data_IF_593754789349
#
_entry.id   IF_593754789349
#
_cell.length_a   1.000
_cell.length_b   1.000
_cell.length_c   1.000
_cell.angle_alpha   90.00
_cell.angle_beta   90.00
_cell.angle_gamma   90.00
#
_symmetry.space_group_name_H-M   'P 1'
#
loop_
_entity.id
_entity.type
_entity.pdbx_description
1 polymer ?
#
# COMPACT_ATOMS: atom_id res chain seq x y z
N UNK A 1 -0.56 86.21 10.01
CA UNK A 1 0.00 86.01 11.68
C UNK A 1 -0.96 86.03 12.93
N UNK A 2 -0.94 84.66 13.41
CA UNK A 2 0.33 83.41 13.50
C UNK A 2 -0.64 82.09 13.67
N UNK A 3 -0.77 81.14 13.28
CA UNK A 3 -1.25 80.02 13.73
C UNK A 3 -0.78 79.12 14.56
N UNK A 4 -1.54 78.93 15.75
CA UNK A 4 -0.53 77.84 16.87
C UNK A 4 -1.12 76.61 17.19
N UNK A 5 -0.70 75.87 16.16
CA UNK A 5 -1.16 74.63 16.00
C UNK A 5 -0.36 73.98 17.63
N UNK A 6 -1.30 74.05 18.70
CA UNK A 6 -0.63 72.57 19.51
C UNK A 6 -0.72 70.96 19.23
N UNK A 7 1.12 70.51 18.66
CA UNK A 7 1.31 69.81 18.43
C UNK A 7 1.40 68.69 19.82
N UNK A 8 0.35 68.22 19.68
CA UNK A 8 0.34 66.73 20.93
C UNK A 8 0.97 65.68 20.65
N UNK A 9 2.10 65.59 21.15
CA UNK A 9 3.27 64.20 21.09
C UNK A 9 2.36 63.23 22.08
N UNK A 10 1.32 62.65 20.99
CA UNK A 10 1.25 61.43 21.46
C UNK A 10 2.12 60.50 21.39
N UNK A 11 3.15 59.98 22.08
CA UNK A 11 3.65 58.58 22.62
C UNK A 11 3.21 57.77 22.30
N UNK A 12 2.78 57.18 21.10
CA UNK A 12 2.32 55.93 20.60
C UNK A 12 3.30 54.56 21.39
N UNK A 13 3.61 54.42 22.78
CA UNK A 13 3.98 53.18 22.85
C UNK A 13 3.40 51.70 22.08
N UNK A 14 3.12 52.22 21.12
CA UNK A 14 2.76 50.52 20.50
C UNK A 14 3.45 49.63 21.17
N UNK A 15 2.89 49.07 22.62
CA UNK A 15 2.68 47.58 22.51
C UNK A 15 2.13 47.19 21.18
N UNK A 16 3.55 46.33 20.63
CA UNK A 16 3.55 45.83 19.43
C UNK A 16 2.93 44.44 20.32
N UNK A 17 1.65 44.24 20.68
CA UNK A 17 1.17 42.91 20.67
C UNK A 17 1.71 42.36 19.17
N UNK A 18 2.82 42.01 18.81
CA UNK A 18 2.58 40.64 18.21
C UNK A 18 1.31 39.70 18.44
N UNK A 19 0.51 39.88 17.74
CA UNK A 19 -0.68 39.19 17.36
C UNK A 19 0.15 38.30 16.58
N UNK A 20 1.21 36.99 17.17
CA UNK A 20 1.48 35.83 16.40
C UNK A 20 -0.27 35.68 16.26
N UNK A 21 -0.67 35.61 14.99
CA UNK A 21 -1.73 35.30 14.72
C UNK A 21 -1.17 33.45 15.01
N UNK A 22 -1.56 32.93 15.78
CA UNK A 22 -1.59 31.18 15.93
C UNK A 22 -3.02 30.48 15.03
N UNK A 23 -2.14 30.64 14.00
CA UNK A 23 -3.05 29.98 12.87
C UNK A 23 -3.53 28.71 13.82
N UNK A 24 -4.66 28.54 14.29
CA UNK A 24 -4.60 27.36 14.86
C UNK A 24 -4.76 25.98 14.09
N UNK A 25 -3.42 25.36 14.64
CA UNK A 25 -3.35 24.23 14.10
C UNK A 25 -4.12 22.53 14.10
N UNK A 26 -5.13 23.43 14.25
CA UNK A 26 -6.26 22.49 15.22
C UNK A 26 -7.31 22.00 13.94
N UNK A 27 -6.75 22.15 12.52
CA UNK A 27 -7.98 21.95 11.33
C UNK A 27 -7.34 20.56 10.54
N UNK A 28 -6.38 20.00 10.69
CA UNK A 28 -5.86 19.01 10.14
C UNK A 28 -6.41 17.31 10.87
N UNK A 29 -6.81 16.72 10.26
CA UNK A 29 -6.83 15.51 10.58
C UNK A 29 -6.04 14.34 10.64
N UNK A 30 -5.40 13.73 11.52
CA UNK A 30 -4.02 13.05 11.12
C UNK A 30 -4.70 11.66 11.17
N UNK A 31 -4.80 10.90 10.16
CA UNK A 31 -5.28 9.69 10.45
C UNK A 31 -4.26 8.60 10.36
N UNK A 32 -4.41 7.69 11.32
CA UNK A 32 -3.67 6.46 11.77
C UNK A 32 -2.62 5.45 10.30
N UNK A 33 -1.96 4.42 10.68
CA UNK A 33 -1.29 3.88 9.97
C UNK A 33 -2.33 2.69 9.10
N UNK A 34 -3.51 2.08 10.07
CA UNK A 34 -4.38 1.03 9.62
C UNK A 34 -5.60 2.16 8.43
N UNK A 35 -5.72 3.13 9.06
CA UNK A 35 -6.77 3.99 8.12
C UNK A 35 -6.39 4.90 6.90
N UNK A 36 -4.73 4.77 7.00
CA UNK A 36 -3.97 5.01 5.82
C UNK A 36 -4.02 4.00 4.93
N UNK A 37 -3.36 2.57 5.18
CA UNK A 37 -3.87 1.61 4.39
C UNK A 37 -4.56 1.14 3.70
N UNK A 38 -5.82 1.51 4.11
CA UNK A 38 -6.95 1.16 3.30
C UNK A 38 -7.35 2.22 2.36
N UNK A 39 -6.73 3.07 2.17
CA UNK A 39 -6.81 4.25 1.41
C UNK A 39 -6.24 3.95 -0.16
N UNK A 40 -6.67 4.69 -1.41
CA UNK A 40 -6.43 4.52 -2.73
C UNK A 40 -5.49 5.33 -2.85
N UNK A 41 -4.42 4.99 -3.85
CA UNK A 41 -3.28 5.88 -4.07
C UNK A 41 -3.89 7.47 -4.48
N UNK A 42 -4.90 7.80 -5.28
CA UNK A 42 -5.91 8.78 -5.26
C UNK A 42 -6.06 9.74 -3.68
N UNK A 43 -6.66 9.12 -2.72
CA UNK A 43 -7.34 9.60 -1.43
C UNK A 43 -5.81 10.04 -0.71
N UNK A 44 -4.57 8.93 -1.14
CA UNK A 44 -3.58 9.32 0.09
C UNK A 44 -2.74 10.87 -1.08
N UNK A 45 -3.00 10.64 -2.29
CA UNK A 45 -1.99 12.15 -2.75
C UNK A 45 -3.04 13.36 -2.33
N UNK A 46 -4.44 13.11 -2.17
CA UNK A 46 -5.27 13.99 -1.65
C UNK A 46 -4.84 14.87 0.21
N UNK A 47 -5.20 13.67 0.68
CA UNK A 47 -4.71 14.17 2.20
C UNK A 47 -3.12 13.89 2.67
N UNK A 48 -2.46 13.64 1.52
CA UNK A 48 -1.06 14.29 1.09
C UNK A 48 -1.08 15.88 1.10
N UNK A 49 -1.48 16.35 0.27
CA UNK A 49 -1.50 17.50 -0.38
C UNK A 49 -2.66 18.74 0.59
N UNK A 50 -3.48 18.25 1.26
CA UNK A 50 -3.94 18.88 2.43
C UNK A 50 -3.46 19.42 2.81
N UNK A 51 -1.97 19.13 3.48
CA UNK A 51 -1.15 19.51 4.89
C UNK A 51 -0.81 20.74 3.93
N UNK A 52 -0.65 20.99 2.72
CA UNK A 52 0.03 22.33 1.71
C UNK A 52 -1.08 23.12 1.90
N UNK A 53 -1.91 22.88 1.50
CA UNK A 53 -3.36 23.64 1.29
C UNK A 53 -3.72 24.65 2.40
N UNK A 54 -4.07 23.80 3.45
CA UNK A 54 -4.23 24.55 4.90
C UNK A 54 -3.16 25.66 5.04
N UNK A 55 -2.09 25.69 4.80
CA UNK A 55 -1.54 26.99 4.84
C UNK A 55 -0.82 27.90 3.29
N UNK A 56 -2.30 27.61 2.71
CA UNK A 56 -2.65 28.35 1.74
C UNK A 56 -1.74 28.66 0.10
N UNK A 57 -0.87 27.44 0.07
CA UNK A 57 -0.34 26.66 -1.24
C UNK A 57 -1.38 26.77 -2.32
N UNK A 58 -1.21 27.71 -3.30
CA UNK A 58 -1.74 27.51 -4.11
C UNK A 58 -0.79 26.47 -5.52
N UNK A 59 -1.77 25.59 -6.22
CA UNK A 59 -1.63 24.49 -6.84
C UNK A 59 -1.06 24.49 -8.21
N UNK A 60 -0.24 24.56 -8.73
CA UNK A 60 -0.15 24.17 -10.41
C UNK A 60 -0.82 22.76 -11.35
N UNK A 61 -0.96 21.86 -10.59
CA UNK A 61 -1.57 21.10 -10.97
C UNK A 61 -3.24 21.48 -11.09
N UNK A 62 -4.36 21.55 -11.98
CA UNK A 62 -5.24 21.79 -12.04
C UNK A 62 -6.27 21.02 -11.27
N UNK A 63 -6.35 19.72 -11.24
CA UNK A 63 -6.83 19.19 -10.40
C UNK A 63 -6.90 19.20 -8.60
N UNK A 64 -5.90 19.60 -8.22
CA UNK A 64 -5.64 19.56 -7.00
C UNK A 64 -6.16 21.16 -6.76
N UNK A 65 -5.74 22.34 -7.68
CA UNK A 65 -5.89 23.45 -7.79
C UNK A 65 -7.70 23.71 -7.11
N UNK A 66 -8.17 23.11 -8.32
CA UNK A 66 -9.74 23.15 -8.22
C UNK A 66 -11.22 22.42 -7.30
N UNK A 67 -9.80 21.50 -6.87
CA UNK A 67 -10.20 20.16 -5.90
C UNK A 67 -10.40 21.53 -4.26
N UNK A 68 -9.14 22.30 -4.20
CA UNK A 68 -9.20 22.91 -2.71
C UNK A 68 -9.58 24.25 -2.58
N UNK A 69 -9.86 25.15 -4.19
CA UNK A 69 -10.74 26.28 -4.47
C UNK A 69 -12.13 26.27 -4.47
N UNK A 70 -12.79 24.79 -4.02
CA UNK A 70 -14.18 24.36 -4.09
C UNK A 70 -14.44 24.30 -2.39
N UNK A 71 -13.64 24.42 -1.20
CA UNK A 71 -13.31 24.07 0.09
C UNK A 71 -13.35 26.09 0.37
N UNK A 72 -14.57 25.74 1.47
CA UNK A 72 -14.94 27.45 2.14
C UNK A 72 -13.85 27.30 3.30
N UNK A 73 -13.05 26.75 3.31
CA UNK A 73 -12.06 26.49 4.32
C UNK A 73 -10.54 27.16 3.59
N UNK A 74 -10.33 26.85 2.44
CA UNK A 74 -9.09 27.12 1.93
C UNK A 74 -8.78 28.64 0.88
N UNK A 75 -8.32 29.32 1.94
CA UNK A 75 -7.47 30.61 1.48
C UNK A 75 -6.44 30.54 1.03
N UNK A 76 -6.69 31.13 -0.30
CA UNK A 76 -5.43 30.80 -1.58
C UNK A 76 -4.49 32.02 -0.79
N UNK A 77 -3.25 31.88 -1.30
CA UNK A 77 -2.40 33.21 -0.66
C UNK A 77 -0.99 33.13 -1.85
N UNK A 78 -1.02 34.11 -2.72
CA UNK A 78 -0.15 34.34 -3.45
C UNK A 78 1.58 34.53 -2.93
N UNK A 79 1.59 35.20 -1.77
CA UNK A 79 2.89 36.06 -1.37
C UNK A 79 2.99 34.10 -0.05
N UNK A 80 2.37 33.07 0.17
CA UNK A 80 2.54 32.18 0.85
C UNK A 80 3.45 31.72 1.22
N UNK A 81 4.69 31.13 2.07
CA UNK A 81 5.95 30.79 2.31
C UNK A 81 5.13 29.41 2.98
N UNK A 82 5.53 28.30 2.37
CA UNK A 82 4.64 27.13 2.86
C UNK A 82 6.14 26.55 3.48
N UNK A 83 5.77 26.36 5.22
CA UNK A 83 7.16 25.77 6.14
C UNK A 83 6.01 24.71 6.69
N UNK A 84 6.24 23.34 6.94
CA UNK A 84 6.01 22.32 7.49
C UNK A 84 6.84 22.05 8.32
N UNK A 85 5.90 22.05 9.49
CA UNK A 85 6.25 21.57 11.19
C UNK A 85 7.12 20.03 10.93
N UNK A 86 7.53 19.56 11.90
CA UNK A 86 8.09 18.02 11.89
C UNK A 86 7.31 17.11 12.22
N UNK A 87 5.68 17.70 12.49
CA UNK A 87 4.58 16.37 12.08
C UNK A 87 4.08 16.31 10.85
N UNK A 88 3.96 17.46 10.66
CA UNK A 88 3.29 17.54 9.38
C UNK A 88 4.43 17.15 7.96
N UNK A 89 5.89 17.22 8.22
CA UNK A 89 6.41 16.40 7.14
C UNK A 89 6.65 15.05 7.68
N UNK A 90 6.52 14.56 8.88
CA UNK A 90 6.19 12.83 8.67
C UNK A 90 5.22 12.37 8.15
N UNK A 91 4.15 12.82 8.75
CA UNK A 91 3.14 12.20 8.32
C UNK A 91 2.79 12.47 6.36
N UNK A 92 3.59 13.76 5.97
CA UNK A 92 3.26 13.42 4.29
C UNK A 92 4.73 12.44 3.98
N UNK A 93 5.52 12.57 4.06
CA UNK A 93 6.73 11.34 4.31
C UNK A 93 5.82 9.65 4.32
N UNK A 94 5.02 9.94 5.53
CA UNK A 94 4.82 8.59 5.16
C UNK A 94 3.43 8.16 4.43
N UNK A 95 2.51 9.33 3.63
CA UNK A 95 1.67 9.06 3.00
C UNK A 95 2.73 9.25 1.28
N UNK A 96 3.44 9.62 0.89
CA UNK A 96 4.31 9.59 0.31
C UNK A 96 4.75 7.62 -0.46
N UNK A 97 5.02 7.43 0.75
CA UNK A 97 6.17 5.65 1.28
C UNK A 97 4.66 5.04 0.89
N UNK A 98 3.08 4.86 1.24
CA UNK A 98 2.08 4.30 0.75
C UNK A 98 1.95 4.38 -0.63
N UNK A 99 1.76 5.86 -0.60
CA UNK A 99 1.25 5.92 -2.42
C UNK A 99 2.52 5.36 -3.35
N UNK A 100 3.58 5.16 -3.22
CA UNK A 100 4.89 4.40 -4.02
C UNK A 100 4.40 3.14 -3.52
N UNK A 101 3.88 2.45 -2.59
CA UNK A 101 3.76 0.84 -2.54
C UNK A 101 2.34 0.78 -3.19
N UNK A 102 1.28 1.55 -3.70
CA UNK A 102 -0.04 0.97 -4.20
C UNK A 102 0.60 1.39 -5.43
N UNK A 103 1.08 2.40 -6.27
CA UNK A 103 1.47 2.49 -7.33
C UNK A 103 2.53 1.87 -8.33
N UNK A 104 3.14 0.49 -7.16
CA UNK A 104 3.55 -0.61 -7.07
C UNK A 104 2.09 -1.88 -7.56
N UNK A 105 0.55 -1.40 -7.52
CA UNK A 105 -0.04 -2.43 -8.27
C UNK A 105 -0.73 -2.04 -9.23
N UNK A 106 -0.16 -1.24 -10.41
CA UNK A 106 0.18 -1.38 -11.63
C UNK A 106 -0.17 -2.27 -12.80
N UNK A 107 -0.70 -2.04 -13.64
CA UNK A 107 -0.88 -3.07 -15.05
C UNK A 107 0.64 -3.40 -15.42
N UNK A 108 1.52 -2.76 -15.04
CA UNK A 108 2.95 -3.46 -15.52
C UNK A 108 3.66 -3.80 -14.65
N UNK A 109 3.21 -4.50 -13.29
CA UNK A 109 3.72 -4.82 -13.02
C UNK A 109 3.87 -6.39 -13.35
N UNK A 110 5.09 -6.68 -13.62
CA UNK A 110 5.35 -8.24 -13.99
C UNK A 110 5.49 -9.08 -13.13
N UNK A 111 4.92 -10.43 -13.18
CA UNK A 111 4.09 -11.15 -11.99
C UNK A 111 5.38 -12.34 -12.42
N UNK A 112 5.47 -12.46 -13.77
CA UNK A 112 6.38 -13.73 -14.49
C UNK A 112 7.72 -13.54 -13.33
N UNK A 113 8.65 -14.58 -12.97
CA UNK A 113 9.60 -14.58 -12.16
C UNK A 113 9.41 -15.70 -11.34
N UNK A 114 10.62 -15.54 -10.32
CA UNK A 114 11.12 -16.76 -9.69
C UNK A 114 10.76 -15.69 -8.11
N UNK A 115 9.38 -16.80 -7.15
CA UNK A 115 9.28 -15.92 -6.00
C UNK A 115 9.96 -16.60 -4.57
N UNK A 116 10.88 -16.47 -4.11
CA UNK A 116 11.50 -17.04 -2.97
C UNK A 116 11.01 -16.51 -1.19
N UNK A 117 11.32 -17.36 -0.37
CA UNK A 117 10.97 -16.67 0.78
C UNK A 117 12.07 -15.69 0.96
N UNK A 118 11.08 -14.69 2.12
CA UNK A 118 11.57 -13.50 2.47
C UNK A 118 12.77 -14.08 4.18
N UNK A 119 14.27 -14.14 3.97
CA UNK A 119 14.60 -13.71 5.43
C UNK A 119 14.84 -15.16 6.05
N UNK A 120 14.71 -16.38 5.63
CA UNK A 120 15.35 -17.80 6.33
C UNK A 120 16.45 -17.62 6.34
N UNK A 121 17.34 -17.24 7.46
CA UNK A 121 18.79 -17.41 7.43
C UNK A 121 19.61 -18.13 6.08
N UNK A 122 20.38 -16.97 5.54
CA UNK A 122 21.22 -16.60 4.18
C UNK A 122 21.36 -17.35 3.58
N UNK A 123 21.69 -18.77 4.16
CA UNK A 123 21.97 -20.26 3.07
C UNK A 123 20.83 -21.20 2.71
N UNK A 124 19.50 -20.49 3.42
CA UNK A 124 18.36 -21.79 3.04
C UNK A 124 17.25 -20.63 2.19
N UNK A 125 17.21 -19.96 1.28
CA UNK A 125 16.48 -19.32 0.37
C UNK A 125 16.08 -19.92 -0.96
N UNK A 126 14.84 -20.91 -0.59
CA UNK A 126 14.54 -22.08 -1.36
C UNK A 126 13.42 -21.19 -2.31
N UNK A 127 13.14 -21.51 -3.38
CA UNK A 127 12.15 -21.29 -4.37
C UNK A 127 11.00 -21.75 -4.05
N UNK A 128 9.76 -20.54 -3.84
CA UNK A 128 8.33 -20.90 -3.27
C UNK A 128 7.71 -20.96 -4.51
N UNK A 129 7.85 -19.95 -5.13
CA UNK A 129 6.89 -20.32 -6.78
C UNK A 129 7.58 -19.57 -7.99
N UNK A 130 7.45 -20.06 -9.04
CA UNK A 130 7.90 -19.66 -10.26
C UNK A 130 6.70 -19.28 -10.85
N UNK A 131 6.47 -18.12 -11.83
CA UNK A 131 5.54 -17.77 -12.64
C UNK A 131 6.14 -17.58 -14.07
N UNK A 132 5.58 -17.98 -14.99
CA UNK A 132 6.30 -17.83 -16.49
C UNK A 132 5.37 -16.36 -17.05
N UNK A 133 5.56 -16.14 -18.44
CA UNK A 133 4.81 -15.19 -19.07
C UNK A 133 3.46 -15.61 -19.39
N UNK A 134 3.17 -16.83 -19.46
CA UNK A 134 1.43 -16.98 -19.33
C UNK A 134 0.67 -17.54 -18.66
N UNK A 135 1.40 -17.15 -17.04
CA UNK A 135 0.62 -17.21 -16.15
C UNK A 135 0.40 -18.75 -15.36
N UNK A 136 1.24 -19.80 -16.18
CA UNK A 136 1.56 -20.75 -15.08
C UNK A 136 2.27 -20.93 -14.20
N UNK A 137 2.23 -21.42 -13.18
CA UNK A 137 3.01 -21.40 -11.71
C UNK A 137 3.30 -23.08 -11.98
N UNK A 138 4.86 -23.04 -11.41
CA UNK A 138 5.19 -24.09 -10.22
C UNK A 138 5.66 -23.42 -8.79
N UNK A 139 4.84 -24.44 -7.87
CA UNK A 139 4.82 -23.98 -6.77
C UNK A 139 5.23 -24.98 -5.70
N UNK A 140 6.38 -24.43 -4.48
CA UNK A 140 7.06 -25.67 -3.89
C UNK A 140 5.60 -25.85 -2.64
N UNK A 141 5.10 -26.48 -2.30
CA UNK A 141 4.36 -26.55 -0.91
C UNK A 141 5.09 -27.04 0.41
N UNK A 142 5.47 -27.91 0.55
CA UNK A 142 6.41 -29.10 1.47
C UNK A 142 7.95 -29.59 0.64
N UNK A 143 9.14 -29.56 1.06
CA UNK A 143 10.26 -30.18 0.91
C UNK A 143 10.32 -31.95 0.76
N UNK A 144 10.68 -32.46 0.06
CA UNK A 144 10.68 -33.75 -0.55
C UNK A 144 9.10 -34.14 -0.94
N UNK A 145 8.14 -33.54 -0.45
CA UNK A 145 7.01 -34.09 -0.31
C UNK A 145 5.74 -33.87 -1.35
N UNK A 146 5.90 -31.97 -1.58
CA UNK A 146 5.14 -31.78 -2.43
C UNK A 146 5.37 -30.48 -3.49
N UNK A 147 5.11 -30.87 -4.90
CA UNK A 147 5.59 -29.41 -5.51
C UNK A 147 4.07 -29.75 -6.31
N UNK A 148 3.35 -28.46 -6.83
CA UNK A 148 2.45 -27.98 -7.42
C UNK A 148 2.53 -27.49 -8.69
N UNK A 149 1.67 -27.53 -9.87
CA UNK A 149 1.65 -26.83 -11.11
C UNK A 149 0.45 -26.41 -11.13
N UNK A 150 0.37 -25.59 -12.16
CA UNK A 150 -1.07 -24.81 -12.65
C UNK A 150 -1.08 -23.52 -13.03
N UNK A 151 -1.98 -22.84 -13.03
CA UNK A 151 -2.54 -21.47 -13.79
C UNK A 151 -2.63 -20.38 -12.53
N UNK A 152 -2.39 -19.22 -12.75
CA UNK A 152 -3.04 -17.68 -11.92
C UNK A 152 -4.00 -17.50 -13.09
N UNK A 153 -5.51 -17.56 -11.81
CA UNK A 153 -6.86 -17.22 -12.20
C UNK A 153 -6.76 -15.38 -11.60
N UNK A 154 -7.00 -14.87 -12.41
CA UNK A 154 -7.44 -13.16 -11.73
C UNK A 154 -8.49 -13.54 -10.95
N UNK A 155 -8.34 -12.65 -9.88
CA UNK A 155 -9.28 -12.11 -8.87
C UNK A 155 -9.83 -11.03 -9.21
N UNK A 156 -10.53 -10.43 -9.07
CA UNK A 156 -11.28 -9.32 -9.24
C UNK A 156 -10.58 -8.00 -8.00
N UNK A 157 -9.38 -8.78 -7.39
CA UNK A 157 -8.72 -7.56 -6.64
C UNK A 157 -7.17 -7.73 -7.39
N UNK A 158 -6.98 -5.98 -7.74
CA UNK A 158 -5.55 -6.11 -8.20
C UNK A 158 -4.72 -6.79 -7.86
N UNK A 159 -3.48 -7.24 -9.00
CA UNK A 159 -2.30 -8.11 -8.44
C UNK A 159 -2.24 -9.36 -7.76
N UNK A 160 -3.96 -9.61 -7.56
CA UNK A 160 -4.18 -11.10 -6.72
C UNK A 160 -4.13 -11.91 -7.80
N UNK A 161 -4.08 -13.08 -7.17
CA UNK A 161 -4.29 -14.81 -7.93
C UNK A 161 -4.70 -15.26 -7.18
N UNK A 162 -5.47 -16.05 -7.62
CA UNK A 162 -5.80 -17.52 -7.38
C UNK A 162 -4.82 -18.76 -7.83
N UNK A 163 -4.18 -19.25 -7.17
CA UNK A 163 -3.29 -20.45 -8.04
C UNK A 163 -4.46 -21.55 -7.73
N UNK A 164 -4.74 -21.75 -9.21
CA UNK A 164 -5.19 -23.17 -9.65
C UNK A 164 -4.16 -24.91 -9.87
N UNK A 165 -4.25 -25.57 -9.50
CA UNK A 165 -3.83 -26.47 -9.34
C UNK A 165 -3.80 -27.40 -10.28
N UNK A 166 -3.12 -27.33 -11.80
CA UNK A 166 -3.61 -28.74 -12.87
C UNK A 166 -2.80 -29.82 -12.27
N UNK A 167 -1.72 -30.17 -11.82
CA UNK A 167 -0.79 -31.30 -11.67
C UNK A 167 -0.12 -31.07 -10.13
N UNK A 168 0.06 -32.11 -9.19
CA UNK A 168 -0.01 -32.30 -8.16
C UNK A 168 1.26 -33.41 -7.72
N UNK A 169 2.87 -33.42 -7.99
CA UNK A 169 4.26 -34.27 -8.03
C UNK A 169 4.28 -34.17 -6.25
N UNK A 170 3.79 -35.78 -6.22
CA UNK A 170 3.59 -36.34 -4.42
C UNK A 170 4.59 -37.09 -4.29
N UNK A 171 5.77 -36.67 -4.04
CA UNK A 171 7.32 -36.85 -4.12
C UNK A 171 7.39 -38.04 -2.74
N UNK A 172 7.71 -38.34 -1.75
CA UNK A 172 7.12 -39.02 -0.52
C UNK A 172 5.86 -38.41 -0.02
N UNK A 173 5.05 -37.59 -0.47
CA UNK A 173 3.89 -36.34 0.40
C UNK A 173 3.12 -37.31 0.76
N UNK A 174 1.93 -36.59 0.76
CA UNK A 174 0.15 -37.51 1.89
C UNK A 174 -0.74 -37.89 0.71
N UNK A 175 0.15 -39.45 0.16
CA UNK A 175 -0.55 -40.46 -0.76
C UNK A 175 -1.73 -40.69 0.15
N UNK A 176 -2.24 -40.74 1.62
CA UNK A 176 -3.46 -40.93 1.97
C UNK A 176 -4.74 -39.97 2.02
N UNK A 177 -4.11 -39.08 1.51
CA UNK A 177 -5.24 -37.64 0.67
C UNK A 177 -6.22 -38.77 -0.23
N UNK A 178 -7.43 -38.10 -0.16
CA UNK A 178 -8.37 -38.33 -1.34
C UNK A 178 -8.51 -37.93 -2.65
N UNK A 179 -7.59 -37.33 -3.28
CA UNK A 179 -7.27 -36.93 -4.59
C UNK A 179 -8.13 -36.27 -5.20
N UNK A 180 -8.85 -37.60 -5.40
CA UNK A 180 -10.47 -37.53 -6.14
C UNK A 180 -11.40 -36.73 -5.85
N UNK A 181 -11.53 -36.56 -4.46
CA UNK A 181 -12.55 -35.50 -4.06
C UNK A 181 -12.34 -34.31 -3.97
N UNK A 182 -10.82 -33.82 -4.09
CA UNK A 182 -10.40 -32.40 -4.22
C UNK A 182 -11.06 -31.62 -5.36
N UNK A 183 -11.63 -30.54 -5.26
CA UNK A 183 -12.03 -30.13 -6.27
C UNK A 183 -10.50 -28.91 -7.05
N UNK A 184 -10.56 -29.25 -8.34
CA UNK A 184 -9.80 -28.36 -9.34
C UNK A 184 -9.95 -26.76 -9.84
N UNK A 185 -11.22 -26.79 -9.31
CA UNK A 185 -11.29 -25.36 -9.47
C UNK A 185 -11.63 -24.33 -8.62
N UNK A 186 -11.02 -25.00 -7.65
CA UNK A 186 -10.60 -24.14 -6.35
C UNK A 186 -8.95 -23.81 -5.74
N UNK A 187 -9.25 -22.87 -5.56
CA UNK A 187 -7.72 -22.44 -5.15
C UNK A 187 -7.41 -22.59 -4.20
N UNK A 188 -5.94 -22.56 -4.51
CA UNK A 188 -4.93 -23.90 -3.60
C UNK A 188 -4.13 -23.17 -2.32
N UNK A 189 -4.02 -21.48 -3.07
CA UNK A 189 -3.65 -20.30 -2.63
C UNK A 189 -3.27 -19.14 -3.44
N UNK A 190 -3.43 -17.98 -2.67
CA UNK A 190 -3.61 -17.12 -2.91
C UNK A 190 -2.42 -16.01 -3.28
N UNK A 191 -1.53 -15.92 -4.71
CA UNK A 191 -0.84 -14.72 -4.54
C UNK A 191 -0.88 -13.47 -4.92
N UNK A 192 -0.49 -12.68 -3.84
CA UNK A 192 -0.20 -11.08 -4.03
C UNK A 192 1.03 -10.38 -4.60
N UNK A 193 0.97 -9.66 -5.86
CA UNK A 193 2.33 -9.11 -6.03
C UNK A 193 1.86 -7.68 -5.71
N UNK A 194 2.99 -7.41 -4.74
CA UNK A 194 2.82 -5.84 -4.06
C UNK A 194 3.51 -4.66 -4.76
N UNK A 195 4.67 -5.26 -5.42
CA UNK A 195 5.38 -4.80 -6.66
C UNK A 195 6.38 -5.56 -7.16
N UNK A 196 7.25 -4.94 -8.15
CA UNK A 196 8.23 -5.23 -8.89
C UNK A 196 9.30 -6.58 -8.10
N UNK A 197 9.23 -6.00 -7.13
CA UNK A 197 10.54 -7.39 -6.23
C UNK A 197 9.33 -7.85 -4.65
N UNK A 198 8.91 -7.18 -4.58
CA UNK A 198 7.80 -7.84 -3.64
C UNK A 198 6.31 -8.44 -3.79
N UNK A 199 5.95 -9.80 -3.36
CA UNK A 199 4.82 -10.11 -2.88
C UNK A 199 4.25 -10.74 -1.59
N UNK A 200 3.27 -11.09 -1.99
CA UNK A 200 2.92 -12.14 -0.78
C UNK A 200 1.74 -13.30 -1.18
N UNK A 201 2.03 -14.19 -0.64
CA UNK A 201 1.40 -16.37 -0.61
C UNK A 201 0.82 -16.16 0.83
N UNK A 202 -0.59 -16.86 0.34
CA UNK A 202 -1.23 -17.47 1.54
C UNK A 202 -1.99 -19.14 0.90
N UNK A 203 -1.49 -19.49 2.23
CA UNK A 203 -1.97 -21.21 1.72
C UNK A 203 -2.93 -21.64 1.91
N UNK A 204 -3.89 -22.01 1.36
CA UNK A 204 -5.31 -22.18 1.64
C UNK A 204 -5.75 -23.83 2.07
N UNK A 205 -5.19 -24.65 1.24
CA UNK A 205 -5.32 -26.26 1.34
C UNK A 205 -6.18 -26.52 -0.17
N UNK A 206 -6.14 -27.55 0.00
CA UNK A 206 -7.25 -28.97 -1.15
C UNK A 206 -9.08 -28.02 -0.83
N UNK A 207 -9.51 -28.46 -1.39
CA UNK A 207 -10.97 -27.94 -0.85
C UNK A 207 -11.33 -29.59 -1.53
N UNK A 208 -12.11 -30.51 -0.24
CA UNK A 208 -12.62 -31.65 -0.47
C UNK A 208 -14.43 -31.49 -0.49
N UNK A 209 -14.69 -31.83 -1.75
CA UNK A 209 -16.16 -31.85 -2.57
C UNK A 209 -17.07 -32.20 -1.69
N UNK A 210 -16.60 -33.42 -1.04
CA UNK A 210 -17.05 -34.65 0.15
C UNK A 210 -17.69 -34.05 1.54
N UNK A 211 -16.09 -33.56 1.99
CA UNK A 211 -16.65 -32.84 3.33
C UNK A 211 -16.90 -31.44 3.32
N UNK A 212 -16.96 -30.57 2.15
CA UNK A 212 -17.33 -29.47 2.02
C UNK A 212 -15.89 -28.55 3.20
N UNK A 213 -15.25 -29.08 3.02
CA UNK A 213 -13.73 -28.15 3.71
C UNK A 213 -12.18 -28.56 3.01
N UNK A 214 -11.56 -27.33 3.48
CA UNK A 214 -10.25 -27.52 3.59
C UNK A 214 -9.58 -28.51 4.14
N UNK A 215 -8.73 -29.15 3.33
CA UNK A 215 -7.68 -30.20 3.73
C UNK A 215 -6.06 -29.78 3.56
N UNK A 216 -5.30 -29.96 4.59
CA UNK A 216 -3.91 -29.80 4.60
C UNK A 216 -3.71 -28.54 4.45
N UNK A 217 -4.50 -27.27 5.11
CA UNK A 217 -4.89 -26.47 4.95
C UNK A 217 -3.00 -25.56 6.31
N UNK A 218 -2.99 -26.63 6.99
CA UNK A 218 -1.87 -25.98 7.87
C UNK A 218 -0.40 -26.48 7.54
N UNK A 219 -0.42 -27.15 6.43
CA UNK A 219 0.94 -27.85 5.83
C UNK A 219 1.35 -27.17 4.54
N UNK A 220 2.31 -26.30 5.06
CA UNK A 220 2.81 -25.96 3.88
C UNK A 220 4.34 -25.25 4.34
N UNK A 221 5.11 -25.44 4.34
CA UNK A 221 6.79 -24.95 4.32
C UNK A 221 7.09 -23.55 4.83
N UNK A 222 6.42 -22.76 3.96
CA UNK A 222 6.31 -21.11 4.38
C UNK A 222 5.02 -20.71 3.24
N UNK A 223 4.38 -19.68 4.12
CA UNK A 223 3.41 -18.53 3.61
C UNK A 223 4.04 -17.15 4.04
N UNK A 224 3.55 -16.31 3.62
CA UNK A 224 3.22 -14.72 3.48
C UNK A 224 4.47 -14.23 2.85
N UNK A 225 5.12 -12.80 2.98
CA UNK A 225 6.03 -12.02 2.09
C UNK A 225 7.26 -12.85 1.09
N UNK A 226 7.04 -12.33 -0.02
CA UNK A 226 7.88 -13.17 -1.01
C UNK A 226 8.48 -12.08 -1.25
N UNK A 227 10.12 -12.35 -2.10
CA UNK A 227 10.86 -11.65 -3.02
C UNK A 227 11.09 -12.07 -4.34
N UNK A 228 10.92 -11.46 -5.12
CA UNK A 228 11.23 -11.93 -6.50
C UNK A 228 12.73 -11.92 -6.72
N UNK A 229 13.29 -13.10 -7.17
CA UNK A 229 15.03 -13.37 -7.34
C UNK A 229 14.91 -12.48 -9.07
N UNK A 230 16.24 -11.82 -9.18
CA UNK A 230 16.54 -11.23 -10.39
C UNK A 230 17.35 -12.44 -11.34
#
# INVERSE_FOLDING_TARGET
MKYIVTLILILCSFSCKENEQRINISSIKFLDDTELKTKSIKDLRIIRNEVFARKGYIFKNRDLNDHFFSKNWYIPNRNAKITLSTLEQNYVEKIKTLEKTIQLNDPWIKKDGVWNTFGYNDDSIFQVISIDENNNFSMRVTFNQMDLKGKLQKTNEYNKYHLIYEVADIGRGPTYLDWLEFDKDSAVAIFRVIDSVNADIKWLGFYNKKTKDRDWYNNIDYQGKLIKKE
#
